data_IF_517957544017
#
_entry.id   IF_517957544017
#
_cell.length_a   1.000
_cell.length_b   1.000
_cell.length_c   1.000
_cell.angle_alpha   90.00
_cell.angle_beta   90.00
_cell.angle_gamma   90.00
#
_symmetry.space_group_name_H-M   'P 1'
#
loop_
_entity.id
_entity.type
_entity.pdbx_description
1 polymer ?
#
# COMPACT_ATOMS: atom_id res chain seq x y z
N UNK A 1 16.07 -14.00 4.10
CA UNK A 1 15.40 -13.35 4.77
C UNK A 1 14.59 -14.12 4.84
N UNK A 2 14.49 -13.96 6.81
CA UNK A 2 13.61 -15.83 7.36
C UNK A 2 12.23 -14.90 7.68
N UNK A 3 11.32 -15.54 7.58
CA UNK A 3 9.81 -15.24 7.43
C UNK A 3 9.35 -14.77 9.05
N UNK A 4 10.06 -15.06 10.07
CA UNK A 4 9.80 -14.79 11.28
C UNK A 4 10.13 -13.03 11.44
N UNK A 5 10.81 -12.64 10.83
CA UNK A 5 11.11 -11.02 10.72
C UNK A 5 10.23 -10.07 10.39
N UNK A 6 9.44 -11.36 9.42
CA UNK A 6 8.24 -9.70 8.67
C UNK A 6 7.12 -9.63 9.70
N UNK A 7 6.49 -10.72 10.87
CA UNK A 7 5.84 -10.86 11.29
C UNK A 7 6.15 -9.90 13.06
N UNK A 8 7.33 -9.56 13.07
CA UNK A 8 8.25 -8.69 14.35
C UNK A 8 7.50 -6.87 14.16
N UNK A 9 7.74 -6.44 12.54
CA UNK A 9 7.39 -5.49 11.97
C UNK A 9 5.72 -4.72 11.93
N UNK A 10 5.06 -5.48 12.28
CA UNK A 10 3.30 -5.44 12.45
C UNK A 10 2.83 -5.65 13.41
N UNK A 11 3.21 -5.52 14.49
CA UNK A 11 2.73 -5.75 15.57
C UNK A 11 3.50 -4.09 17.22
N UNK A 12 4.04 -3.35 16.13
CA UNK A 12 5.19 -2.46 16.74
C UNK A 12 4.04 -1.06 16.78
N UNK A 13 2.90 -1.40 16.08
CA UNK A 13 2.53 -0.12 15.53
C UNK A 13 1.06 0.57 16.41
N UNK A 14 0.73 -0.51 17.10
CA UNK A 14 -0.81 -0.57 17.71
C UNK A 14 -0.80 -0.58 19.15
N UNK A 15 -0.19 0.93 19.71
CA UNK A 15 -0.33 1.26 20.95
C UNK A 15 -0.53 2.62 20.74
N UNK A 16 -1.32 3.24 21.12
CA UNK A 16 -1.81 4.76 21.55
C UNK A 16 -2.74 5.40 21.48
N UNK A 17 -2.63 5.07 23.19
CA UNK A 17 -3.77 5.10 23.78
C UNK A 17 -3.82 6.32 24.13
N UNK A 18 -4.72 7.49 23.78
CA UNK A 18 -5.20 9.06 24.48
C UNK A 18 -6.41 9.10 24.87
N UNK A 19 -6.58 9.00 26.39
CA UNK A 19 -7.50 9.95 27.41
C UNK A 19 -7.80 11.02 27.19
N UNK A 20 -9.69 11.24 26.43
CA UNK A 20 -10.53 11.57 28.04
C UNK A 20 -10.06 13.23 27.60
N UNK A 21 -11.25 13.82 27.29
CA UNK A 21 -12.09 15.22 27.68
C UNK A 21 -13.45 15.46 27.43
N UNK A 22 -14.13 15.47 28.29
CA UNK A 22 -15.48 16.10 28.59
C UNK A 22 -15.45 17.79 28.71
N UNK A 23 -15.82 17.60 27.48
CA UNK A 23 -16.74 19.93 27.75
C UNK A 23 -18.00 20.21 27.49
N UNK A 24 -18.62 20.33 28.31
CA UNK A 24 -20.04 20.75 28.18
C UNK A 24 -20.58 22.25 27.80
N UNK A 25 -22.15 21.96 27.07
CA UNK A 25 -22.52 23.36 26.70
C UNK A 25 -22.08 24.27 25.66
N UNK A 26 -23.27 24.41 24.94
CA UNK A 26 -23.23 25.43 23.69
C UNK A 26 -24.64 25.37 22.94
N UNK A 27 -26.02 25.35 23.01
CA UNK A 27 -26.74 26.04 22.03
C UNK A 27 -26.09 26.72 20.71
N UNK A 28 -26.08 26.71 19.78
CA UNK A 28 -25.99 27.31 18.61
C UNK A 28 -26.11 26.98 17.00
N UNK A 29 -27.36 27.76 16.60
CA UNK A 29 -27.66 27.87 15.36
C UNK A 29 -27.37 26.40 14.13
N UNK A 30 -28.73 25.70 13.10
CA UNK A 30 -28.58 25.05 12.22
C UNK A 30 -28.00 25.15 11.34
N UNK A 31 -26.87 25.36 11.06
CA UNK A 31 -25.83 25.35 9.64
C UNK A 31 -26.10 23.63 9.15
N UNK A 32 -26.19 23.62 8.09
CA UNK A 32 -25.60 22.36 7.34
C UNK A 32 -24.13 22.45 7.26
N UNK A 33 -23.21 22.19 7.52
CA UNK A 33 -22.08 21.30 8.29
C UNK A 33 -21.65 20.16 7.40
N UNK A 34 -22.11 20.23 6.11
CA UNK A 34 -21.81 18.97 5.41
C UNK A 34 -20.45 18.39 6.11
N UNK A 35 -20.73 17.45 7.12
CA UNK A 35 -19.55 17.17 8.00
C UNK A 35 -18.86 16.34 7.17
N UNK A 36 -17.26 17.11 6.72
CA UNK A 36 -16.60 16.28 5.95
C UNK A 36 -16.53 14.60 7.04
N UNK A 37 -16.46 14.13 6.26
CA UNK A 37 -15.83 12.66 6.66
C UNK A 37 -15.11 12.38 6.55
N UNK A 38 -14.42 12.56 7.97
CA UNK A 38 -13.14 12.38 8.11
C UNK A 38 -12.37 11.18 7.38
N UNK A 39 -11.87 11.24 6.43
CA UNK A 39 -11.86 10.08 5.65
C UNK A 39 -10.35 9.44 6.18
N UNK A 40 -10.67 8.49 7.29
CA UNK A 40 -9.42 7.43 8.13
C UNK A 40 -8.64 7.77 6.73
N UNK A 41 -7.34 8.19 6.92
CA UNK A 41 -6.36 7.40 6.41
C UNK A 41 -6.10 5.81 5.96
N UNK A 42 -6.63 5.40 5.37
CA UNK A 42 -6.88 3.79 5.32
C UNK A 42 -5.63 3.58 4.87
N UNK A 43 -4.90 2.92 5.86
CA UNK A 43 -3.46 1.87 5.78
C UNK A 43 -3.71 1.65 4.82
N UNK A 44 -2.26 1.97 3.94
CA UNK A 44 -1.60 2.41 2.36
C UNK A 44 -1.90 1.00 1.76
N UNK A 45 -1.83 0.04 2.55
CA UNK A 45 -2.13 -1.45 2.07
C UNK A 45 -3.52 -1.56 1.86
N UNK A 46 -4.81 -0.72 2.08
CA UNK A 46 -5.81 -1.03 2.09
C UNK A 46 -6.43 -0.31 0.66
N UNK A 47 -5.68 0.95 0.12
CA UNK A 47 -5.91 1.28 -1.01
C UNK A 47 -5.70 0.11 -2.13
N UNK A 48 -5.02 -0.69 -1.84
CA UNK A 48 -5.33 -1.88 -3.08
C UNK A 48 -7.16 -2.36 -2.77
N UNK A 49 -7.77 -1.82 -3.34
CA UNK A 49 -9.05 -2.28 -2.96
C UNK A 49 -9.27 -3.77 -4.25
N UNK A 50 -10.62 -4.26 -2.91
CA UNK A 50 -11.20 -5.69 -3.34
C UNK A 50 -11.41 -5.66 -5.12
N UNK A 51 -12.39 -4.67 -5.46
CA UNK A 51 -12.88 -4.79 -7.18
C UNK A 51 -11.53 -4.63 -7.68
N UNK A 52 -10.22 -4.35 -7.28
CA UNK A 52 -9.11 -4.31 -8.05
C UNK A 52 -8.33 -5.74 -8.11
N UNK A 53 -8.42 -5.98 -7.10
CA UNK A 53 -7.88 -7.65 -6.78
C UNK A 53 -8.53 -8.67 -7.70
N UNK A 54 -10.22 -8.55 -7.85
CA UNK A 54 -10.60 -9.06 -8.16
C UNK A 54 -10.28 -9.19 -10.45
N UNK A 55 -10.31 -7.73 -10.43
CA UNK A 55 -10.13 -7.34 -11.76
C UNK A 55 -8.41 -8.17 -12.47
N UNK A 56 -7.72 -8.01 -11.38
CA UNK A 56 -6.54 -9.25 -12.22
C UNK A 56 -6.13 -10.14 -11.68
N UNK A 57 -7.27 -10.70 -10.90
CA UNK A 57 -7.00 -12.02 -10.81
C UNK A 57 -8.07 -12.88 -11.83
N UNK A 58 -9.16 -12.17 -12.58
CA UNK A 58 -10.07 -12.55 -13.73
C UNK A 58 -9.17 -12.37 -14.95
N UNK A 59 -8.38 -11.38 -14.94
CA UNK A 59 -6.84 -11.26 -16.43
C UNK A 59 -6.07 -12.26 -15.79
N UNK A 60 -5.76 -13.03 -15.04
CA UNK A 60 -5.01 -14.02 -14.77
C UNK A 60 -5.52 -15.72 -14.84
N UNK A 61 -7.01 -15.37 -15.57
CA UNK A 61 -7.84 -16.79 -15.72
C UNK A 61 -8.54 -17.15 -14.50
N UNK A 62 -9.11 -16.45 -13.16
CA UNK A 62 -9.31 -16.97 -12.10
C UNK A 62 -10.59 -16.75 -11.90
N UNK A 63 -11.81 -17.33 -11.96
CA UNK A 63 -13.08 -17.29 -12.12
C UNK A 63 -13.87 -17.09 -10.39
N UNK A 64 -13.06 -17.68 -9.44
CA UNK A 64 -13.88 -17.10 -8.01
C UNK A 64 -12.69 -16.91 -7.21
N UNK A 65 -12.93 -16.14 -6.46
CA UNK A 65 -11.57 -15.99 -5.15
C UNK A 65 -12.82 -16.03 -3.88
N UNK A 66 -11.79 -16.66 -3.03
CA UNK A 66 -12.23 -16.53 -1.66
C UNK A 66 -11.94 -15.06 -0.90
N UNK A 67 -13.25 -14.78 0.06
CA UNK A 67 -13.20 -13.80 0.87
C UNK A 67 -11.67 -13.46 1.77
N UNK A 68 -10.93 -14.46 2.40
CA UNK A 68 -9.58 -14.50 2.90
C UNK A 68 -8.31 -14.40 1.99
N UNK A 69 -8.55 -14.16 0.61
CA UNK A 69 -7.68 -13.92 -0.63
C UNK A 69 -7.28 -12.49 -0.41
N UNK A 70 -8.08 -11.69 -0.05
CA UNK A 70 -7.67 -10.07 -0.55
C UNK A 70 -6.65 -9.52 0.40
N UNK A 71 -6.92 -10.25 2.00
CA UNK A 71 -5.84 -9.55 2.88
C UNK A 71 -4.49 -10.59 2.62
N UNK A 72 -4.20 -11.42 2.30
CA UNK A 72 -2.86 -12.13 2.07
C UNK A 72 -2.46 -12.04 0.62
N UNK A 73 -3.23 -11.23 -0.62
CA UNK A 73 -2.93 -10.81 -1.63
C UNK A 73 -2.17 -9.32 -0.97
N UNK A 74 -2.83 -8.95 -0.76
CA UNK A 74 -2.43 -7.19 -0.49
C UNK A 74 -0.71 -7.33 0.50
N UNK A 75 -0.38 -8.36 1.69
CA UNK A 75 0.49 -8.41 2.20
C UNK A 75 1.62 -8.96 1.34
N UNK A 76 1.04 -9.96 0.33
CA UNK A 76 2.38 -10.19 -0.42
C UNK A 76 2.58 -9.04 -1.53
N UNK A 77 1.94 -8.65 -2.40
CA UNK A 77 2.07 -7.48 -2.88
C UNK A 77 2.65 -6.13 -2.39
N UNK A 78 1.93 -5.79 -1.65
CA UNK A 78 3.45 -4.93 -0.24
C UNK A 78 4.69 -4.86 -0.37
N UNK A 79 4.74 -6.33 0.16
CA UNK A 79 6.38 -7.44 0.45
C UNK A 79 6.77 -7.21 -1.17
N UNK A 80 6.79 -7.28 -2.12
CA UNK A 80 6.89 -7.31 -3.49
C UNK A 80 7.09 -5.93 -4.02
N UNK A 81 6.35 -4.99 -3.97
CA UNK A 81 6.17 -3.41 -4.45
C UNK A 81 7.45 -2.72 -3.41
N UNK A 82 7.75 -3.11 -2.05
CA UNK A 82 9.08 -2.84 -1.07
C UNK A 82 10.04 -2.86 -1.57
N UNK A 83 10.35 -4.23 -2.12
CA UNK A 83 11.64 -4.43 -2.60
C UNK A 83 11.71 -3.91 -4.28
N UNK A 84 11.10 -3.83 -4.96
CA UNK A 84 10.97 -2.99 -6.13
C UNK A 84 11.03 -1.85 -6.23
N UNK A 85 10.40 -0.94 -5.09
CA UNK A 85 11.01 0.56 -5.05
C UNK A 85 12.02 0.71 -4.14
N UNK A 86 12.45 -0.34 -3.65
CA UNK A 86 13.94 -0.21 -2.65
C UNK A 86 15.27 0.00 -3.97
N UNK A 87 15.09 -1.18 -4.63
CA UNK A 87 15.93 -1.49 -5.70
C UNK A 87 15.45 -0.12 -6.64
N UNK A 88 14.28 0.47 -7.11
CA UNK A 88 14.45 1.23 -7.46
C UNK A 88 15.12 2.95 -7.64
N UNK A 89 14.70 2.85 -5.87
CA UNK A 89 15.51 4.33 -5.98
C UNK A 89 16.97 4.05 -5.31
N UNK A 90 17.76 3.12 -5.12
CA UNK A 90 19.06 2.71 -5.25
C UNK A 90 19.78 2.77 -6.64
N UNK A 91 18.84 2.58 -8.02
CA UNK A 91 19.02 3.19 -9.12
C UNK A 91 18.56 4.73 -9.67
N UNK A 92 18.00 5.66 -9.10
CA UNK A 92 17.71 6.60 -9.51
C UNK A 92 19.39 7.16 -8.06
N UNK A 93 19.54 7.16 -7.06
CA UNK A 93 20.81 7.64 -6.58
C UNK A 93 22.15 7.49 -6.73
N UNK A 94 22.03 6.36 -7.37
CA UNK A 94 23.14 5.58 -8.22
C UNK A 94 23.50 6.64 -9.71
N UNK A 95 22.55 7.06 -9.75
CA UNK A 95 22.52 7.97 -11.07
C UNK A 95 22.29 9.51 -10.53
N UNK A 96 22.50 9.63 -9.33
CA UNK A 96 22.72 11.02 -8.54
C UNK A 96 21.31 11.87 -8.98
N UNK A 97 19.77 11.46 -9.17
CA UNK A 97 18.97 11.73 -9.59
C UNK A 97 17.59 11.93 -8.45
N UNK A 98 16.91 12.61 -8.07
CA UNK A 98 16.13 12.75 -6.90
C UNK A 98 14.70 12.30 -7.63
N UNK A 99 14.34 11.87 -9.02
CA UNK A 99 13.36 11.21 -9.20
C UNK A 99 13.40 9.90 -9.85
N UNK A 100 12.44 9.00 -9.30
CA UNK A 100 12.73 7.48 -10.22
C UNK A 100 11.86 8.06 -11.20
N UNK A 101 12.23 6.97 -12.53
CA UNK A 101 11.87 6.83 -13.50
C UNK A 101 11.36 5.43 -13.49
N UNK A 102 10.42 5.45 -14.44
CA UNK A 102 9.91 4.12 -15.37
C UNK A 102 11.21 3.31 -15.64
N UNK A 103 12.10 3.70 -15.83
CA UNK A 103 13.53 2.72 -16.31
C UNK A 103 14.32 2.68 -15.13
N UNK A 104 14.09 3.02 -13.92
CA UNK A 104 14.48 2.37 -12.23
C UNK A 104 13.85 1.40 -11.98
N UNK A 105 12.49 1.55 -12.15
CA UNK A 105 11.84 0.57 -12.20
C UNK A 105 11.59 -0.72 -13.01
N UNK A 106 11.84 -0.45 -14.15
CA UNK A 106 12.71 -1.91 -15.28
C UNK A 106 13.96 -2.34 -14.66
N UNK A 107 15.18 -1.89 -14.33
CA UNK A 107 15.93 -2.19 -14.00
C UNK A 107 16.29 -3.04 -13.05
N UNK A 108 14.79 -2.68 -11.60
CA UNK A 108 14.60 -3.02 -10.35
C UNK A 108 14.31 -4.22 -10.60
N UNK A 109 12.91 -4.60 -11.01
CA UNK A 109 12.37 -5.55 -12.06
C UNK A 109 13.45 -6.74 -12.52
N UNK A 110 14.29 -6.71 -13.64
CA UNK A 110 15.35 -7.29 -14.54
C UNK A 110 16.14 -7.87 -13.30
N UNK A 111 16.18 -7.04 -12.66
CA UNK A 111 17.44 -7.34 -11.15
C UNK A 111 16.60 -8.57 -10.62
N UNK A 112 15.26 -8.39 -10.34
CA UNK A 112 14.21 -9.51 -9.32
C UNK A 112 14.30 -10.84 -10.45
N UNK A 113 14.91 -10.87 -11.49
CA UNK A 113 14.82 -11.42 -12.30
C UNK A 113 12.84 -11.93 -13.00
N UNK A 114 12.45 -10.41 -13.02
CA UNK A 114 10.99 -10.45 -13.61
C UNK A 114 11.17 -9.17 -14.81
N UNK A 115 11.00 -9.82 -15.62
CA UNK A 115 10.68 -8.35 -17.34
C UNK A 115 9.43 -8.16 -16.96
N UNK A 116 9.21 -6.51 -17.30
CA UNK A 116 7.98 -5.88 -17.99
C UNK A 116 8.55 -5.95 -19.53
N UNK A 117 7.22 -6.00 -20.04
CA UNK A 117 7.03 -5.59 -21.71
C UNK A 117 6.60 -4.51 -21.58
N UNK A 118 6.72 -3.94 -22.38
CA UNK A 118 6.26 -2.63 -22.98
C UNK A 118 6.91 -1.43 -22.33
N UNK A 119 7.95 -1.37 -21.89
CA UNK A 119 8.81 -0.21 -21.19
C UNK A 119 10.40 -0.63 -21.15
N UNK A 120 11.33 0.20 -22.13
CA UNK A 120 12.53 0.42 -22.43
C UNK A 120 12.79 -1.06 -22.93
N UNK A 121 12.57 -1.16 -23.92
CA UNK A 121 12.83 -2.65 -25.11
C UNK A 121 13.61 -3.42 -24.73
#
# INVERSE_FOLDING_TARGET
MNTQTYYDYSNNMAAGQGKGGKGVGGKGKVGTKRTAQKRHARASIEGITKPAIRRLARRGGVKRISSFIYDDSRHVLKGFLEGIVRDAVTYTEHARRKTVTAMDVVYALKRQGRTIYGFGG
#
